data_IF_435471491431
#
_entry.id   IF_435471491431
#
_cell.length_a   1.000
_cell.length_b   1.000
_cell.length_c   1.000
_cell.angle_alpha   90.00
_cell.angle_beta   90.00
_cell.angle_gamma   90.00
#
_symmetry.space_group_name_H-M   'P 1'
#
loop_
_entity.id
_entity.type
_entity.pdbx_description
1 polymer ?
#
# COMPACT_ATOMS: atom_id res chain seq x y z
N UNK A 1 22.66 13.07 13.46
CA UNK A 1 22.89 12.47 12.12
C UNK A 1 22.46 11.26 11.44
N UNK A 2 20.95 10.93 11.34
CA UNK A 2 21.07 9.30 11.26
C UNK A 2 21.51 8.85 9.34
N UNK A 3 22.76 8.54 10.04
CA UNK A 3 23.66 7.98 9.12
C UNK A 3 22.41 6.83 8.21
N UNK A 4 22.54 6.39 6.76
CA UNK A 4 21.92 5.70 6.25
C UNK A 4 22.66 4.58 5.47
N UNK A 5 23.31 3.97 6.25
CA UNK A 5 24.36 3.00 5.50
C UNK A 5 23.57 1.83 4.99
N UNK A 6 24.43 1.26 3.84
CA UNK A 6 23.44 0.15 3.36
C UNK A 6 23.47 -1.04 4.20
N UNK A 7 24.25 -1.10 5.05
CA UNK A 7 23.63 -2.59 6.25
C UNK A 7 23.19 -2.01 7.13
N UNK A 8 22.57 -0.51 7.60
CA UNK A 8 21.08 -0.61 8.26
C UNK A 8 19.94 -0.37 7.54
N UNK A 9 19.86 -0.61 5.82
CA UNK A 9 18.91 -0.24 4.79
C UNK A 9 18.49 -1.99 4.80
N UNK A 10 19.77 -2.50 4.96
CA UNK A 10 19.15 -4.57 4.83
C UNK A 10 18.61 -4.87 6.13
N UNK A 11 19.40 -4.34 7.46
CA UNK A 11 18.75 -4.55 8.65
C UNK A 11 17.38 -4.29 9.04
N UNK A 12 17.31 -2.71 8.51
CA UNK A 12 15.55 -2.40 8.44
C UNK A 12 14.27 -3.54 7.94
N UNK A 13 15.25 -3.66 6.08
CA UNK A 13 14.40 -4.91 5.54
C UNK A 13 14.01 -6.04 6.49
N UNK A 14 15.00 -6.50 6.74
CA UNK A 14 15.27 -7.87 7.43
C UNK A 14 14.02 -7.65 8.22
N UNK A 15 14.34 -6.85 9.27
CA UNK A 15 12.77 -6.96 10.30
C UNK A 15 11.47 -6.18 9.92
N UNK A 16 11.46 -5.45 8.64
CA UNK A 16 10.02 -5.05 8.39
C UNK A 16 9.62 -6.56 7.11
N UNK A 17 10.37 -7.75 7.18
CA UNK A 17 9.85 -8.09 6.43
C UNK A 17 9.18 -9.21 7.68
N UNK A 18 9.95 -9.50 8.88
CA UNK A 18 9.61 -10.07 9.86
C UNK A 18 7.89 -9.79 10.22
N UNK A 19 7.66 -8.70 10.01
CA UNK A 19 6.55 -7.59 10.16
C UNK A 19 5.47 -8.27 8.96
N UNK A 20 4.16 -9.21 9.67
CA UNK A 20 3.53 -9.70 8.90
C UNK A 20 2.27 -8.52 8.28
N UNK A 21 2.68 -7.44 7.86
CA UNK A 21 1.94 -6.27 7.78
C UNK A 21 0.56 -7.42 6.28
N UNK A 22 0.00 -7.21 6.30
CA UNK A 22 -1.57 -7.25 5.71
C UNK A 22 -2.34 -5.81 4.95
N UNK A 23 -2.06 -5.15 3.74
CA UNK A 23 -2.86 -4.06 3.60
C UNK A 23 -3.92 -4.63 3.35
N UNK A 24 -4.95 -3.98 3.64
CA UNK A 24 -6.89 -3.92 3.15
C UNK A 24 -6.65 -3.11 1.91
N UNK A 25 -6.76 -4.29 0.73
CA UNK A 25 -6.94 -3.80 -0.37
C UNK A 25 -8.45 -3.85 -1.20
N UNK A 26 -8.73 -3.30 -1.53
CA UNK A 26 -9.86 -2.94 -2.44
C UNK A 26 -9.60 -3.49 -4.25
N UNK A 27 -10.00 -4.14 -5.10
CA UNK A 27 -9.60 -4.17 -6.45
C UNK A 27 -10.73 -3.51 -7.11
N UNK A 28 -10.07 -2.96 -7.98
CA UNK A 28 -11.19 -2.17 -9.30
C UNK A 28 -11.21 -2.48 -10.58
N UNK A 29 -11.71 -3.12 -11.54
CA UNK A 29 -11.44 -3.30 -12.87
C UNK A 29 -10.54 -2.20 -13.36
N UNK A 30 -9.75 -1.53 -14.00
CA UNK A 30 -9.38 -0.20 -14.96
C UNK A 30 -10.30 0.82 -15.27
N UNK A 31 -11.68 -0.24 -15.80
CA UNK A 31 -12.73 0.64 -16.53
C UNK A 31 -13.68 1.19 -15.68
N UNK A 32 -13.41 0.83 -14.78
CA UNK A 32 -14.31 0.94 -13.36
C UNK A 32 -13.23 2.31 -12.49
N UNK A 33 -12.42 2.62 -12.83
CA UNK A 33 -11.07 4.14 -12.19
C UNK A 33 -12.40 4.83 -11.88
N UNK A 34 -13.39 5.35 -12.43
CA UNK A 34 -13.73 6.15 -11.62
C UNK A 34 -14.94 5.87 -10.67
N UNK A 35 -15.12 5.24 -10.61
CA UNK A 35 -16.44 4.46 -9.70
C UNK A 35 -15.18 4.22 -8.07
N UNK A 36 -13.90 3.65 -8.58
CA UNK A 36 -13.13 3.84 -7.80
C UNK A 36 -12.31 4.88 -7.05
N UNK A 37 -12.12 6.20 -7.54
CA UNK A 37 -12.57 7.16 -6.84
C UNK A 37 -13.60 8.10 -6.65
N UNK A 38 -14.98 8.03 -7.30
CA UNK A 38 -16.01 8.06 -6.47
C UNK A 38 -16.16 7.82 -5.09
N UNK A 39 -15.58 6.59 -4.88
CA UNK A 39 -15.70 5.65 -3.50
C UNK A 39 -14.66 5.93 -2.34
N UNK A 40 -13.53 6.18 -2.63
CA UNK A 40 -11.88 7.10 -2.49
C UNK A 40 -12.92 8.12 -1.83
N UNK A 41 -13.61 8.97 -2.62
CA UNK A 41 -13.88 10.77 -2.04
C UNK A 41 -14.88 10.40 -1.18
N UNK A 42 -15.92 9.40 -1.38
CA UNK A 42 -16.91 9.24 -0.11
C UNK A 42 -16.15 8.91 1.24
N UNK A 43 -15.23 8.41 1.28
CA UNK A 43 -14.66 7.53 2.27
C UNK A 43 -15.18 5.68 2.59
N UNK A 44 -15.63 5.22 1.35
CA UNK A 44 -16.86 4.08 1.75
C UNK A 44 -15.48 2.71 1.93
N UNK A 45 -14.31 2.98 1.60
CA UNK A 45 -13.47 2.21 2.18
C UNK A 45 -12.55 1.82 3.22
N UNK A 46 -11.83 0.97 3.89
CA UNK A 46 -10.35 1.01 4.71
C UNK A 46 -9.59 0.37 3.81
N UNK A 47 -8.38 1.15 3.64
CA UNK A 47 -7.66 0.77 2.85
C UNK A 47 -7.11 1.26 1.62
N UNK A 48 -6.38 0.59 0.40
CA UNK A 48 -6.45 1.38 -0.55
C UNK A 48 -6.94 0.59 -1.61
N UNK A 49 -7.62 1.89 -2.93
CA UNK A 49 -8.11 1.39 -3.91
C UNK A 49 -6.80 0.69 -4.81
N UNK A 50 -6.99 -0.31 -5.65
CA UNK A 50 -5.78 -1.10 -6.36
C UNK A 50 -6.56 -0.95 -7.65
N UNK A 51 -6.57 -0.63 -8.74
CA UNK A 51 -6.74 -0.77 -10.24
C UNK A 51 -6.23 -2.03 -10.54
N UNK A 52 -7.02 -3.41 -11.00
CA UNK A 52 -6.03 -4.28 -11.90
C UNK A 52 -7.03 -4.25 -13.81
N UNK A 53 -5.88 -4.75 -14.25
CA UNK A 53 -6.35 -5.26 -15.57
C UNK A 53 -6.74 -6.62 -16.26
#
# INVERSE_FOLDING_TARGET
MIANTRQDGLDLLREAAAIPIKPHTIRFPLEEANRALQELKAGSFQGAAVLTM
#
